data_IF_438244947478
#
_entry.id   IF_438244947478
#
_cell.length_a   1.000
_cell.length_b   1.000
_cell.length_c   1.000
_cell.angle_alpha   90.00
_cell.angle_beta   90.00
_cell.angle_gamma   90.00
#
_symmetry.space_group_name_H-M   'P 1'
#
loop_
_entity.id
_entity.type
_entity.pdbx_description
1 polymer ?
#
# COMPACT_ATOMS: atom_id res chain seq x y z
N UNK A 1 39.06 -19.99 5.17
CA UNK A 1 39.16 -18.89 5.32
C UNK A 1 40.04 -18.09 4.13
N UNK A 2 38.97 -17.23 3.64
CA UNK A 2 39.12 -16.28 3.41
C UNK A 2 37.96 -15.48 3.52
N UNK A 3 38.34 -14.46 4.34
CA UNK A 3 38.17 -12.80 4.02
C UNK A 3 36.54 -12.86 3.59
N UNK A 4 35.85 -11.79 4.87
CA UNK A 4 35.06 -10.92 4.73
C UNK A 4 34.66 -9.49 4.03
N UNK A 5 34.03 -9.77 2.98
CA UNK A 5 34.14 -8.66 1.86
C UNK A 5 32.82 -8.00 2.62
N UNK A 6 33.08 -6.60 3.42
CA UNK A 6 31.95 -5.75 4.24
C UNK A 6 31.40 -5.03 2.40
N UNK A 7 30.18 -5.42 2.32
CA UNK A 7 29.42 -4.55 0.95
C UNK A 7 28.95 -3.43 1.42
N UNK A 8 29.36 -2.22 2.61
CA UNK A 8 28.70 -1.01 2.38
C UNK A 8 28.11 -0.52 0.95
N UNK A 9 27.11 -0.88 1.20
CA UNK A 9 26.51 -0.17 -0.11
C UNK A 9 25.35 0.33 0.40
N UNK A 10 24.90 1.90 -0.03
CA UNK A 10 23.60 2.52 0.08
C UNK A 10 21.97 1.38 0.49
N UNK A 11 21.59 -0.03 -0.12
CA UNK A 11 20.85 -0.66 -0.24
C UNK A 11 20.68 -1.96 1.04
N UNK A 12 22.09 -1.61 2.10
CA UNK A 12 22.65 -2.15 3.32
C UNK A 12 21.78 -1.11 4.38
N UNK A 13 21.42 0.02 4.09
CA UNK A 13 21.02 1.10 5.47
C UNK A 13 19.61 1.02 5.41
N UNK A 14 19.05 0.82 4.17
CA UNK A 14 17.53 0.53 3.62
C UNK A 14 17.08 -0.48 4.54
N UNK A 15 17.49 -1.35 4.83
CA UNK A 15 17.04 -3.15 5.29
C UNK A 15 17.39 -2.57 6.84
N UNK A 16 17.93 -1.97 7.53
CA UNK A 16 18.44 -2.19 8.97
C UNK A 16 17.17 -1.63 9.88
N UNK A 17 16.01 -0.27 8.89
CA UNK A 17 15.84 0.52 9.62
C UNK A 17 14.08 -0.05 9.74
N UNK A 18 13.90 -1.07 9.02
CA UNK A 18 12.50 -1.53 8.70
C UNK A 18 12.52 -2.12 10.39
N UNK A 19 10.97 -1.20 10.99
CA UNK A 19 10.51 -1.66 12.41
C UNK A 19 9.85 -3.11 12.13
N UNK A 20 9.65 -4.09 13.46
CA UNK A 20 9.22 -4.92 13.40
C UNK A 20 7.58 -4.10 13.80
N UNK A 21 6.39 -4.92 12.84
CA UNK A 21 5.29 -4.77 12.79
C UNK A 21 4.57 -4.41 14.48
N UNK A 22 3.72 -3.73 14.66
CA UNK A 22 3.40 -3.18 16.46
C UNK A 22 2.17 -3.82 16.00
N UNK A 23 1.55 -5.39 16.08
CA UNK A 23 0.32 -5.51 16.87
C UNK A 23 -0.01 -6.21 18.00
N UNK A 24 1.32 -6.03 18.52
CA UNK A 24 1.52 -7.02 19.94
C UNK A 24 2.70 -6.87 21.02
N UNK A 25 2.00 -5.08 21.37
CA UNK A 25 2.81 -5.14 22.85
C UNK A 25 1.46 -4.62 23.75
N UNK A 26 1.59 -5.14 24.85
CA UNK A 26 1.07 -5.38 26.09
C UNK A 26 1.15 -3.35 26.73
N UNK A 27 0.64 -2.87 27.75
CA UNK A 27 0.86 -1.83 28.70
C UNK A 27 2.40 -1.85 28.71
N UNK A 28 3.47 -1.41 28.28
CA UNK A 28 4.51 -1.04 28.37
C UNK A 28 4.43 0.42 29.64
N UNK A 29 5.63 0.33 30.50
CA UNK A 29 5.66 1.56 31.11
C UNK A 29 5.91 2.92 30.62
N UNK A 30 4.70 3.99 31.01
CA UNK A 30 5.31 5.14 30.29
C UNK A 30 6.34 5.84 30.34
N UNK A 31 7.40 5.43 29.61
CA UNK A 31 8.23 6.45 28.69
C UNK A 31 7.48 7.56 28.26
N UNK A 32 8.20 8.81 27.71
CA UNK A 32 7.71 10.13 26.65
C UNK A 32 7.31 9.16 25.50
N UNK A 33 5.99 9.06 25.23
CA UNK A 33 4.93 8.59 23.99
C UNK A 33 5.61 9.15 22.73
N UNK A 34 5.60 8.30 21.69
CA UNK A 34 5.97 8.85 20.24
C UNK A 34 5.24 9.66 19.95
N UNK A 35 5.38 11.40 19.54
CA UNK A 35 4.70 12.27 19.09
C UNK A 35 3.77 11.93 17.88
N UNK A 36 3.61 11.27 17.14
CA UNK A 36 3.11 10.36 16.09
C UNK A 36 2.71 9.47 16.63
N UNK A 37 1.32 8.56 17.09
CA UNK A 37 0.57 7.79 17.51
C UNK A 37 1.06 6.43 16.56
N UNK A 38 1.74 5.32 17.15
CA UNK A 38 2.28 4.03 16.63
C UNK A 38 0.89 3.61 15.58
N UNK A 39 -0.09 3.70 16.12
CA UNK A 39 -1.08 2.53 15.79
C UNK A 39 -2.26 3.45 14.57
N UNK A 40 -2.28 2.67 13.37
CA UNK A 40 -2.97 3.65 12.72
C UNK A 40 -4.67 2.98 12.70
N UNK A 41 -5.74 3.57 13.10
CA UNK A 41 -7.15 3.04 13.23
C UNK A 41 -7.68 2.85 12.30
N UNK A 42 -8.19 1.87 12.09
CA UNK A 42 -9.37 1.84 10.81
C UNK A 42 -10.76 2.04 11.09
N UNK A 43 -11.13 3.02 10.12
CA UNK A 43 -12.55 3.43 10.90
C UNK A 43 -13.44 3.52 9.54
N UNK A 44 -14.95 2.59 10.12
CA UNK A 44 -15.71 2.46 8.89
C UNK A 44 -16.30 3.88 8.82
N UNK A 45 -16.75 3.86 7.67
CA UNK A 45 -17.91 5.15 7.20
C UNK A 45 -18.85 4.44 6.46
N UNK A 46 -19.85 5.18 5.52
CA UNK A 46 -20.96 5.08 5.34
C UNK A 46 -20.29 4.59 3.82
N UNK A 47 -19.00 5.05 3.19
CA UNK A 47 -18.54 4.62 1.90
C UNK A 47 -17.54 3.60 2.25
N UNK A 48 -16.84 2.97 3.29
CA UNK A 48 -15.92 2.13 3.38
C UNK A 48 -15.15 2.40 4.49
N UNK A 49 -13.94 1.94 4.84
CA UNK A 49 -12.62 2.03 5.73
C UNK A 49 -11.91 3.63 5.64
N UNK A 50 -11.88 4.05 6.55
CA UNK A 50 -10.65 4.69 6.62
C UNK A 50 -9.42 4.71 7.66
N UNK A 51 -8.42 5.02 7.29
CA UNK A 51 -6.82 4.89 8.30
C UNK A 51 -6.72 6.06 8.49
N UNK A 52 -7.00 6.20 10.01
CA UNK A 52 -6.68 7.39 10.79
C UNK A 52 -5.78 7.39 11.69
N UNK A 53 -4.97 8.26 11.41
CA UNK A 53 -3.53 8.57 11.91
C UNK A 53 -3.50 9.85 13.11
N UNK A 54 -2.94 10.13 14.24
CA UNK A 54 -3.10 10.82 14.81
C UNK A 54 -1.23 11.20 15.46
N UNK A 55 -1.44 12.64 15.59
CA UNK A 55 -0.44 13.35 15.86
C UNK A 55 -0.67 14.09 17.49
N UNK A 56 -0.32 13.93 18.72
CA UNK A 56 -0.32 14.11 19.54
C UNK A 56 0.43 15.37 19.95
N UNK A 57 1.93 15.45 19.55
CA UNK A 57 2.68 16.68 19.98
C UNK A 57 3.27 16.66 18.80
N UNK A 58 4.32 18.22 19.01
CA UNK A 58 4.93 18.58 17.65
C UNK A 58 6.60 17.39 17.37
N UNK A 59 6.48 16.62 16.30
CA UNK A 59 7.65 16.06 16.22
C UNK A 59 8.81 16.59 16.14
N UNK A 60 9.10 18.12 15.83
CA UNK A 60 10.07 18.65 15.37
C UNK A 60 9.77 19.41 13.95
N UNK A 61 8.86 19.31 13.90
CA UNK A 61 8.06 20.45 12.51
C UNK A 61 8.41 19.34 11.70
N UNK A 62 7.80 19.72 10.17
CA UNK A 62 7.24 19.26 9.04
C UNK A 62 8.05 17.70 8.63
N UNK A 63 9.44 17.79 8.39
CA UNK A 63 10.43 17.28 8.11
C UNK A 63 9.94 15.80 8.93
N UNK A 64 10.07 16.00 10.32
CA UNK A 64 10.18 14.88 11.67
C UNK A 64 8.59 14.44 11.48
N UNK A 65 7.74 14.99 11.12
CA UNK A 65 5.74 14.95 10.83
C UNK A 65 6.04 13.73 9.59
N UNK A 66 6.59 14.50 8.10
CA UNK A 66 6.75 13.69 7.28
C UNK A 66 7.28 12.05 7.68
N UNK A 67 8.53 12.04 7.88
CA UNK A 67 9.04 10.67 8.23
C UNK A 67 8.59 10.08 9.42
N UNK A 68 7.68 10.57 10.46
CA UNK A 68 6.75 9.86 11.63
C UNK A 68 6.02 9.06 10.46
N UNK A 69 5.23 9.53 9.47
CA UNK A 69 4.11 9.50 8.81
C UNK A 69 4.18 8.80 7.50
N UNK A 70 5.08 8.82 7.37
CA UNK A 70 5.36 7.85 5.99
C UNK A 70 5.59 6.17 6.40
N UNK A 71 6.30 6.19 7.41
CA UNK A 71 6.55 4.41 7.63
C UNK A 71 5.11 4.40 8.20
N UNK A 72 4.19 4.72 9.19
CA UNK A 72 2.71 4.50 9.33
C UNK A 72 1.82 4.42 8.22
N UNK A 73 2.17 5.16 6.92
CA UNK A 73 0.79 4.99 5.79
C UNK A 73 1.30 4.01 4.83
N UNK A 74 2.70 3.91 5.05
CA UNK A 74 3.82 2.45 4.03
C UNK A 74 3.12 1.40 4.62
N UNK A 75 3.25 1.09 6.11
CA UNK A 75 3.39 -0.05 6.61
C UNK A 75 1.86 -0.41 6.64
N UNK A 76 1.06 0.52 7.06
CA UNK A 76 -0.54 0.23 7.12
C UNK A 76 -1.21 -0.08 5.69
N UNK A 77 -1.10 0.78 4.58
CA UNK A 77 -1.03 0.44 3.63
C UNK A 77 -0.63 -1.15 3.06
N UNK A 78 0.39 -1.22 2.93
CA UNK A 78 1.28 -2.65 2.62
C UNK A 78 0.09 -3.42 3.69
N UNK A 79 0.11 -3.50 5.05
CA UNK A 79 -0.88 -4.47 5.83
C UNK A 79 -2.28 -4.74 5.18
N UNK A 80 -2.66 -4.00 4.37
CA UNK A 80 -4.28 -3.55 3.97
C UNK A 80 -3.93 -4.52 2.20
N UNK A 81 -2.81 -4.47 1.75
CA UNK A 81 -2.58 -5.09 0.12
C UNK A 81 -1.66 -6.08 0.82
N UNK A 82 -1.86 -6.58 1.69
CA UNK A 82 -1.19 -8.04 1.95
C UNK A 82 -2.01 -9.32 2.38
N UNK A 83 -3.40 -9.05 2.25
CA UNK A 83 -4.35 -9.09 2.78
C UNK A 83 -4.67 -10.51 1.89
N UNK A 84 -5.21 -12.10 3.00
CA UNK A 84 -5.36 -13.06 1.58
C UNK A 84 -6.58 -13.19 1.17
N UNK A 85 -7.38 -13.59 0.01
CA UNK A 85 -8.56 -13.88 -0.57
C UNK A 85 -8.88 -14.52 1.04
N UNK A 86 -8.68 -14.95 1.49
CA UNK A 86 -9.70 -16.14 2.84
C UNK A 86 -10.08 -14.54 4.00
N UNK A 87 -9.25 -13.62 4.06
CA UNK A 87 -9.19 -12.40 4.82
C UNK A 87 -10.67 -11.56 4.06
N UNK A 88 -10.45 -11.82 2.71
CA UNK A 88 -11.13 -10.76 1.99
C UNK A 88 -12.88 -11.40 1.64
N UNK A 89 -12.62 -12.60 1.56
CA UNK A 89 -13.91 -13.41 1.68
C UNK A 89 -14.81 -12.63 3.34
N UNK A 90 -14.34 -13.07 4.02
CA UNK A 90 -14.96 -12.79 5.58
C UNK A 90 -15.18 -11.25 5.55
N UNK A 91 -14.09 -10.26 5.42
CA UNK A 91 -14.02 -8.76 5.87
C UNK A 91 -13.51 -8.08 4.02
N UNK A 92 -14.30 -7.82 3.43
CA UNK A 92 -13.84 -7.14 1.86
C UNK A 92 -13.06 -6.07 2.19
N UNK A 93 -12.05 -5.54 1.57
CA UNK A 93 -11.11 -4.15 1.51
C UNK A 93 -12.02 -3.30 0.72
N UNK A 94 -12.44 -2.26 1.81
CA UNK A 94 -13.05 -0.89 1.30
C UNK A 94 -12.57 0.36 1.80
N UNK A 95 -11.20 0.24 1.69
CA UNK A 95 -10.33 1.95 1.75
C UNK A 95 -11.07 2.42 1.17
N UNK A 96 -11.12 3.79 1.70
CA UNK A 96 -11.83 5.13 1.15
C UNK A 96 -10.95 6.21 1.16
N UNK A 97 -9.66 5.93 1.76
CA UNK A 97 -8.76 7.40 2.33
C UNK A 97 -7.84 7.29 3.94
N UNK A 98 -7.13 8.16 3.80
CA UNK A 98 -6.75 8.62 4.72
C UNK A 98 -6.97 9.83 5.64
N UNK A 99 -7.37 9.80 6.53
CA UNK A 99 -7.03 10.67 7.31
C UNK A 99 -6.15 11.18 8.63
N UNK A 100 -5.29 12.24 8.78
CA UNK A 100 -4.41 12.61 9.96
C UNK A 100 -5.16 13.55 10.96
N UNK A 101 -4.82 13.48 11.99
CA UNK A 101 -5.86 14.33 13.26
C UNK A 101 -4.06 14.49 13.71
N UNK A 102 -4.08 16.11 13.58
CA UNK A 102 -3.46 17.24 14.78
C UNK A 102 -3.79 17.75 15.91
N UNK A 103 -3.26 17.52 17.10
CA UNK A 103 -3.59 18.04 18.56
C UNK A 103 -2.47 18.98 19.11
N UNK A 104 -1.57 19.09 17.87
CA UNK A 104 -0.52 19.73 18.31
C UNK A 104 -0.54 20.87 17.20
N UNK A 105 0.24 22.13 17.39
CA UNK A 105 0.31 23.07 16.26
C UNK A 105 2.00 22.52 15.23
N UNK A 106 2.14 22.27 14.64
CA UNK A 106 3.08 21.65 13.67
C UNK A 106 3.15 22.82 12.58
N UNK A 107 4.39 23.84 12.64
CA UNK A 107 4.74 24.50 11.56
C UNK A 107 4.74 23.28 9.94
N UNK A 108 4.35 24.43 8.89
CA UNK A 108 4.37 23.74 7.58
C UNK A 108 3.43 22.33 7.72
N UNK A 109 2.97 21.79 8.27
CA UNK A 109 2.18 20.42 8.09
C UNK A 109 1.41 20.45 7.28
N UNK A 110 0.91 20.96 6.43
CA UNK A 110 0.50 20.99 4.94
C UNK A 110 1.50 20.35 4.12
N UNK A 111 2.36 20.63 4.26
CA UNK A 111 4.04 20.46 3.41
C UNK A 111 4.29 19.03 3.50
N UNK A 112 4.21 18.65 4.89
CA UNK A 112 4.53 17.46 5.33
C UNK A 112 3.85 16.85 4.32
N UNK A 113 2.43 16.59 4.56
CA UNK A 113 1.21 15.74 4.50
C UNK A 113 1.10 15.71 3.22
N UNK A 114 0.87 16.34 1.73
CA UNK A 114 1.17 16.57 0.49
C UNK A 114 1.34 15.42 0.04
N UNK A 115 2.88 14.94 0.10
CA UNK A 115 3.21 13.70 -0.40
C UNK A 115 2.51 12.22 -0.45
N UNK A 116 1.43 12.34 0.73
CA UNK A 116 0.37 11.38 1.00
C UNK A 116 -0.99 11.53 0.26
N UNK A 117 -0.78 12.69 -0.13
CA UNK A 117 -2.52 12.95 -0.83
C UNK A 117 -3.14 13.93 -0.07
N UNK A 118 -2.90 13.83 0.95
CA UNK A 118 -3.70 14.85 2.21
C UNK A 118 -3.65 16.30 2.12
N UNK A 119 -4.85 16.74 1.93
CA UNK A 119 -5.71 18.36 2.22
C UNK A 119 -6.37 18.92 3.10
N UNK A 120 -5.86 19.87 3.92
CA UNK A 120 -7.17 19.97 4.78
C UNK A 120 -8.28 20.19 4.69
N UNK A 121 -8.83 19.31 6.06
CA UNK A 121 -10.18 18.82 6.20
C UNK A 121 -10.97 19.70 7.12
N UNK A 122 -12.37 20.18 7.22
CA UNK A 122 -13.01 20.51 8.22
C UNK A 122 -13.69 19.20 9.15
N UNK A 123 -13.63 19.66 10.51
CA UNK A 123 -13.99 18.44 11.40
C UNK A 123 -15.60 18.58 12.05
N UNK A 124 -16.00 18.94 10.89
CA UNK A 124 -17.47 18.95 10.82
C UNK A 124 -18.55 17.66 10.82
N UNK A 125 -17.91 16.77 10.19
CA UNK A 125 -18.45 15.24 10.36
C UNK A 125 -18.80 15.04 10.65
N UNK A 126 -19.77 13.58 10.90
CA UNK A 126 -19.99 12.82 12.08
C UNK A 126 -19.15 11.39 11.82
N UNK A 127 -18.31 11.41 10.63
CA UNK A 127 -17.28 10.33 10.57
C UNK A 127 -16.23 10.52 11.21
N UNK A 128 -16.06 12.04 11.15
CA UNK A 128 -15.11 13.00 12.17
C UNK A 128 -15.04 12.79 13.84
N UNK A 129 -16.27 12.69 14.13
CA UNK A 129 -16.61 12.75 15.28
C UNK A 129 -16.55 11.28 16.08
N UNK A 130 -16.80 10.45 15.05
CA UNK A 130 -16.63 9.05 15.74
C UNK A 130 -14.57 8.94 15.88
N UNK A 131 -13.91 9.36 14.56
CA UNK A 131 -12.46 8.85 14.61
C UNK A 131 -12.21 9.78 15.85
N UNK A 132 -12.57 10.83 16.11
CA UNK A 132 -11.87 11.64 17.29
C UNK A 132 -12.51 11.16 18.74
N UNK A 133 -13.57 10.48 18.72
CA UNK A 133 -13.93 9.38 20.31
C UNK A 133 -12.98 8.50 20.27
N UNK A 134 -13.06 7.87 19.02
CA UNK A 134 -11.80 6.68 19.18
C UNK A 134 -10.19 7.23 19.84
N UNK A 135 -9.84 8.22 19.13
CA UNK A 135 -8.24 8.94 19.07
C UNK A 135 -8.56 9.77 20.65
N UNK A 136 -9.37 10.11 21.31
CA UNK A 136 -9.45 10.44 22.65
C UNK A 136 -9.26 9.17 23.96
N UNK A 137 -9.85 8.12 23.53
CA UNK A 137 -9.69 6.88 24.02
C UNK A 137 -8.39 6.10 23.91
N UNK A 138 -7.76 6.21 22.71
CA UNK A 138 -6.38 5.68 22.63
C UNK A 138 -5.48 6.16 23.38
N UNK A 139 -5.55 8.10 23.12
CA UNK A 139 -4.94 9.10 23.92
C UNK A 139 -4.73 8.59 25.19
N UNK A 140 -6.08 8.26 26.00
CA UNK A 140 -6.12 8.02 27.42
C UNK A 140 -5.27 6.92 27.91
N UNK A 141 -5.40 6.17 26.63
CA UNK A 141 -4.88 4.27 27.07
C UNK A 141 -3.18 4.39 27.25
N UNK A 142 -2.84 5.46 26.39
CA UNK A 142 -1.67 5.90 26.37
C UNK A 142 -1.08 6.48 27.29
N UNK A 143 -1.50 7.45 28.12
CA UNK A 143 -1.55 8.23 29.34
C UNK A 143 -1.07 10.24 28.26
N UNK A 144 -1.66 10.46 27.29
CA UNK A 144 -1.29 11.20 26.62
C UNK A 144 -2.66 12.31 26.91
N UNK A 145 -1.62 13.48 27.14
CA UNK A 145 -3.22 14.94 27.46
C UNK A 145 -3.21 15.37 25.94
N UNK A 146 -4.44 14.86 25.38
CA UNK A 146 -4.98 15.97 23.99
C UNK A 146 -6.01 17.16 24.27
N UNK A 147 -6.08 18.17 23.91
CA UNK A 147 -7.21 18.85 23.41
C UNK A 147 -8.17 18.19 23.21
N UNK A 148 -9.60 18.74 23.44
CA UNK A 148 -10.85 18.36 23.09
C UNK A 148 -11.25 18.62 21.65
N UNK A 149 -10.68 19.74 21.45
CA UNK A 149 -10.81 20.12 19.37
C UNK A 149 -9.36 20.08 18.90
N UNK A 150 -9.14 19.04 18.20
CA UNK A 150 -8.16 19.54 17.02
C UNK A 150 -7.68 20.27 16.19
N UNK A 151 -6.06 20.85 16.24
CA UNK A 151 -5.89 21.53 15.87
C UNK A 151 -5.98 21.81 14.20
N UNK A 152 -5.86 21.18 13.70
CA UNK A 152 -6.11 20.71 12.15
C UNK A 152 -6.32 18.95 12.12
N UNK A 153 -7.33 19.14 11.05
CA UNK A 153 -7.20 17.49 10.41
C UNK A 153 -7.10 17.58 8.47
N UNK A 154 -6.26 16.85 8.17
CA UNK A 154 -6.37 16.50 6.94
C UNK A 154 -6.87 15.11 6.54
N UNK A 155 -7.07 15.32 5.00
CA UNK A 155 -7.85 14.03 4.81
C UNK A 155 -7.04 13.80 3.15
N UNK A 156 -7.51 12.09 3.17
CA UNK A 156 -6.79 12.42 1.42
C UNK A 156 -8.10 10.75 0.86
N UNK A 157 -8.57 10.79 -0.26
CA UNK A 157 -8.74 9.84 -1.35
C UNK A 157 -8.52 8.65 -1.57
N UNK A 158 -8.66 7.49 -1.09
CA UNK A 158 -8.06 6.59 -2.22
C UNK A 158 -9.15 6.27 -3.06
N UNK A 159 -8.33 6.47 -4.70
CA UNK A 159 -9.26 6.25 -5.65
C UNK A 159 -9.04 4.73 -6.31
N UNK A 160 -9.92 4.18 -6.76
CA UNK A 160 -9.81 2.76 -7.41
C UNK A 160 -10.73 2.34 -8.82
N UNK A 161 -10.47 1.98 -9.58
CA UNK A 161 -10.79 2.02 -11.29
C UNK A 161 -11.61 1.42 -11.26
N UNK A 162 -12.89 1.23 -11.98
CA UNK A 162 -13.50 0.33 -11.81
C UNK A 162 -13.49 -1.29 -12.60
N UNK A 163 -12.68 -1.04 -13.67
CA UNK A 163 -12.06 -2.16 -13.99
C UNK A 163 -11.07 -3.39 -12.78
N UNK A 164 -10.87 -2.36 -11.92
CA UNK A 164 -9.97 -2.91 -10.81
C UNK A 164 -10.37 -3.46 -9.64
N UNK A 165 -11.79 -2.91 -9.22
CA UNK A 165 -12.52 -3.60 -8.53
C UNK A 165 -13.46 -4.91 -8.84
N UNK A 166 -13.83 -5.03 -10.33
CA UNK A 166 -13.78 -6.15 -11.42
C UNK A 166 -13.05 -7.23 -11.25
N UNK A 167 -12.36 -6.74 -11.44
CA UNK A 167 -10.57 -7.69 -10.92
C UNK A 167 -9.85 -8.44 -10.02
N UNK A 168 -10.79 -7.56 -8.81
CA UNK A 168 -9.97 -7.95 -7.10
C UNK A 168 -11.78 -9.30 -7.51
N UNK A 169 -12.58 -8.56 -7.35
CA UNK A 169 -13.89 -9.28 -6.93
C UNK A 169 -13.73 -10.90 -7.92
N UNK A 170 -13.19 -10.79 -9.12
CA UNK A 170 -12.73 -12.49 -9.79
C UNK A 170 -11.56 -13.14 -9.22
N UNK A 171 -10.74 -12.46 -8.82
CA UNK A 171 -9.79 -13.19 -8.01
C UNK A 171 -9.67 -13.31 -6.79
N UNK A 172 -10.57 -12.94 -6.36
CA UNK A 172 -11.06 -13.35 -4.62
C UNK A 172 -11.84 -14.78 -5.00
N UNK A 173 -12.91 -15.14 -6.27
CA UNK A 173 -13.37 -16.32 -6.26
C UNK A 173 -12.47 -17.21 -7.00
N UNK A 174 -11.32 -16.83 -7.78
CA UNK A 174 -10.45 -18.16 -8.22
C UNK A 174 -9.09 -18.25 -6.87
N UNK A 175 -9.12 -17.38 -6.14
CA UNK A 175 -7.72 -17.33 -5.38
C UNK A 175 -7.90 -18.82 -4.18
N UNK A 176 -7.04 -19.39 -3.87
CA UNK A 176 -7.23 -20.32 -2.85
C UNK A 176 -5.66 -20.79 -2.58
N UNK A 177 -4.98 -20.28 -2.75
CA UNK A 177 -3.52 -20.63 -2.70
C UNK A 177 -2.58 -19.09 -2.16
N UNK A 178 -1.79 -19.16 -1.29
CA UNK A 178 -0.95 -17.91 -0.88
C UNK A 178 0.18 -17.76 -1.91
N UNK A 179 0.12 -16.14 -1.63
CA UNK A 179 0.97 -15.73 -3.06
C UNK A 179 3.09 -16.63 -2.37
N UNK A 180 3.54 -16.54 -3.42
CA UNK A 180 4.56 -17.16 -3.90
C UNK A 180 4.57 -18.71 -3.55
N UNK A 181 3.67 -19.26 -3.36
CA UNK A 181 3.77 -20.49 -3.15
C UNK A 181 3.48 -21.49 -4.62
N UNK A 182 2.86 -20.46 -5.39
CA UNK A 182 2.87 -21.10 -7.14
C UNK A 182 3.17 -19.62 -7.96
N UNK A 183 4.54 -19.46 -7.91
CA UNK A 183 5.41 -18.55 -9.27
C UNK A 183 4.25 -18.27 -10.51
N UNK A 184 4.27 -16.98 -10.61
CA UNK A 184 3.38 -16.79 -11.53
C UNK A 184 1.99 -17.09 -11.96
N UNK A 185 1.68 -17.86 -10.73
CA UNK A 185 -0.34 -18.18 -10.82
C UNK A 185 -1.39 -16.75 -10.56
N UNK A 186 -0.72 -16.35 -9.60
CA UNK A 186 -1.21 -15.19 -9.07
C UNK A 186 -1.41 -13.75 -10.72
N UNK A 187 -0.55 -13.90 -11.04
CA UNK A 187 -0.77 -12.72 -12.98
C UNK A 187 -1.80 -13.92 -13.82
N UNK A 188 -1.36 -15.22 -13.87
CA UNK A 188 -2.44 -15.74 -14.52
C UNK A 188 -3.73 -15.96 -14.14
N UNK A 189 -4.07 -15.54 -13.06
CA UNK A 189 -5.38 -15.22 -12.36
C UNK A 189 -6.10 -13.76 -13.26
N UNK A 190 -5.12 -12.91 -12.65
CA UNK A 190 -5.55 -11.94 -13.20
C UNK A 190 -5.69 -11.42 -15.03
N UNK A 191 -5.04 -11.91 -15.40
CA UNK A 191 -4.69 -12.58 -17.05
C UNK A 191 -5.84 -12.79 -17.45
N UNK A 192 -7.00 -14.31 -16.75
CA UNK A 192 -7.62 -14.74 -16.81
C UNK A 192 -8.91 -13.85 -16.56
N UNK A 193 -9.01 -12.87 -15.32
CA UNK A 193 -10.02 -12.45 -14.94
C UNK A 193 -9.88 -10.99 -16.11
N UNK A 194 -9.08 -10.34 -16.69
CA UNK A 194 -9.17 -9.31 -17.75
C UNK A 194 -10.05 -10.21 -18.95
N UNK A 195 -9.67 -11.50 -19.37
CA UNK A 195 -10.11 -11.77 -20.42
C UNK A 195 -11.59 -12.14 -20.34
N UNK A 196 -11.91 -12.77 -19.11
CA UNK A 196 -13.56 -12.59 -19.03
C UNK A 196 -14.30 -11.29 -18.41
N UNK A 197 -13.77 -10.65 -18.43
CA UNK A 197 -14.82 -9.35 -18.01
C UNK A 197 -14.42 -8.58 -19.56
N UNK A 198 -13.70 -8.50 -20.72
CA UNK A 198 -13.46 -8.47 -21.50
C UNK A 198 -14.58 -8.94 -22.71
N UNK A 199 -14.91 -10.75 -22.16
CA UNK A 199 -15.58 -11.43 -23.33
C UNK A 199 -16.82 -10.88 -22.46
N UNK A 200 -17.80 -10.68 -21.40
CA UNK A 200 -18.49 -10.44 -21.06
C UNK A 200 -19.34 -9.01 -21.46
N UNK A 201 -18.23 -8.07 -21.85
CA UNK A 201 -18.86 -6.69 -22.78
C UNK A 201 -18.61 -7.08 -23.82
N UNK A 202 -17.39 -7.77 -24.43
CA UNK A 202 -17.91 -7.93 -26.10
C UNK A 202 -19.35 -8.98 -26.43
N UNK A 203 -19.76 -9.50 -25.71
CA UNK A 203 -21.09 -10.26 -25.93
C UNK A 203 -22.16 -8.98 -25.65
N UNK A 204 -22.02 -7.97 -25.02
CA UNK A 204 -22.65 -6.97 -25.06
C UNK A 204 -22.67 -5.99 -26.01
N UNK A 205 -21.50 -5.64 -26.76
CA UNK A 205 -21.71 -4.58 -27.70
C UNK A 205 -20.54 -5.15 -28.98
N UNK A 206 -21.55 -5.59 -29.99
CA UNK A 206 -20.84 -6.43 -31.39
C UNK A 206 -19.65 -5.85 -32.46
N UNK A 207 -19.06 -4.55 -31.41
CA UNK A 207 -18.22 -3.85 -32.46
C UNK A 207 -16.86 -3.73 -31.71
N UNK A 208 -16.29 -4.39 -30.84
CA UNK A 208 -15.32 -4.05 -29.89
C UNK A 208 -14.31 -5.13 -30.75
N UNK A 209 -13.49 -4.42 -31.50
CA UNK A 209 -12.65 -5.49 -32.49
C UNK A 209 -11.08 -5.43 -31.82
N UNK A 210 -10.94 -5.46 -30.58
CA UNK A 210 -9.66 -5.57 -29.71
C UNK A 210 -9.77 -6.55 -28.40
N UNK A 211 -9.36 -7.15 -27.91
CA UNK A 211 -9.24 -8.18 -27.38
C UNK A 211 -7.84 -7.77 -26.31
N UNK A 212 -8.08 -7.27 -25.29
CA UNK A 212 -6.30 -7.17 -24.80
C UNK A 212 -5.76 -8.58 -24.24
N UNK A 213 -4.85 -8.81 -25.05
CA UNK A 213 -4.26 -9.98 -24.03
C UNK A 213 -2.73 -9.42 -23.79
N UNK A 214 -2.95 -10.23 -21.86
CA UNK A 214 -2.37 -9.59 -21.17
C UNK A 214 -0.40 -10.64 -21.03
N UNK A 215 0.50 -10.54 -21.61
CA UNK A 215 1.37 -10.91 -21.72
C UNK A 215 2.35 -10.94 -20.36
N UNK A 216 3.08 -12.35 -19.67
CA UNK A 216 4.41 -12.25 -18.91
C UNK A 216 5.61 -11.31 -19.17
N UNK A 217 5.59 -10.13 -19.95
CA UNK A 217 6.77 -9.62 -20.00
C UNK A 217 6.56 -8.06 -19.72
N UNK A 218 7.42 -7.32 -20.17
CA UNK A 218 7.53 -5.50 -20.12
C UNK A 218 6.26 -4.96 -20.62
N UNK A 219 5.34 -5.54 -22.19
CA UNK A 219 4.66 -5.07 -23.19
C UNK A 219 3.19 -5.35 -21.83
N UNK A 220 3.18 -6.44 -21.15
CA UNK A 220 2.12 -6.47 -20.35
C UNK A 220 1.89 -5.78 -19.10
N UNK A 221 3.23 -5.79 -18.48
CA UNK A 221 3.08 -4.58 -17.54
C UNK A 221 2.98 -3.36 -18.00
N UNK A 222 3.06 -2.86 -19.09
CA UNK A 222 2.55 -1.38 -20.07
C UNK A 222 1.30 -1.92 -20.02
N UNK A 223 0.53 -2.61 -20.47
CA UNK A 223 -0.95 -2.94 -20.74
C UNK A 223 -1.86 -3.25 -19.27
N UNK A 224 -1.26 -3.68 -18.09
CA UNK A 224 -1.66 -3.55 -16.76
C UNK A 224 -1.54 -2.14 -16.10
N UNK A 225 -0.61 -1.34 -16.49
CA UNK A 225 -0.83 -0.08 -16.08
C UNK A 225 -1.60 0.51 -16.82
N UNK A 226 -1.92 0.52 -18.14
CA UNK A 226 -3.22 1.58 -18.60
C UNK A 226 -4.39 1.31 -18.09
N UNK A 227 -4.67 -0.77 -18.22
CA UNK A 227 -5.81 -0.61 -18.10
C UNK A 227 -6.03 -0.65 -16.00
N UNK A 228 -5.23 -0.16 -14.85
CA UNK A 228 -5.40 -0.75 -13.45
C UNK A 228 -5.81 0.85 -12.87
N UNK A 229 -4.41 1.84 -13.66
CA UNK A 229 -4.16 2.95 -12.72
C UNK A 229 -4.78 3.98 -13.54
N UNK A 230 -5.11 4.89 -12.30
CA UNK A 230 -5.79 6.64 -12.18
C UNK A 230 -5.03 7.36 -12.65
N UNK A 231 -4.85 8.46 -13.66
CA UNK A 231 -3.56 9.03 -13.68
C UNK A 231 -4.02 10.56 -12.73
N UNK A 232 -4.99 10.16 -11.69
CA UNK A 232 -5.46 11.61 -10.81
C UNK A 232 -4.33 12.00 -10.27
N UNK A 233 -4.22 13.28 -9.93
CA UNK A 233 -3.10 13.52 -8.61
C UNK A 233 -3.27 13.81 -7.61
N UNK A 234 -2.66 13.75 -6.84
CA UNK A 234 -2.96 14.25 -5.14
C UNK A 234 -3.57 13.16 -4.76
N UNK A 235 -4.26 11.90 -4.78
CA UNK A 235 -5.03 11.02 -4.94
C UNK A 235 -4.10 9.74 -4.15
N UNK A 236 -4.81 8.82 -3.37
CA UNK A 236 -3.75 7.03 -3.43
C UNK A 236 -4.49 6.55 -4.44
N UNK A 237 -3.60 6.10 -5.08
CA UNK A 237 -4.04 5.36 -6.24
C UNK A 237 -4.26 3.71 -6.26
N UNK A 238 -5.16 3.41 -5.49
CA UNK A 238 -5.43 2.49 -5.08
C UNK A 238 -5.47 1.48 -5.74
N UNK A 239 -5.04 0.46 -5.31
CA UNK A 239 -5.63 -1.07 -6.04
C UNK A 239 -5.86 -2.22 -4.89
N UNK A 240 -6.62 -2.72 -5.49
CA UNK A 240 -7.03 -3.99 -4.31
C UNK A 240 -6.03 -4.77 -4.07
N UNK A 241 -6.27 -5.67 -2.72
CA UNK A 241 -5.08 -6.11 -2.59
C UNK A 241 -4.43 -7.46 -3.35
N UNK A 242 -5.67 -8.67 -4.01
CA UNK A 242 -5.16 -9.71 -4.58
C UNK A 242 -4.97 -9.38 -6.42
N UNK A 243 -5.20 -7.88 -6.72
CA UNK A 243 -4.87 -7.17 -8.06
C UNK A 243 -3.55 -6.49 -7.52
N UNK A 244 -3.36 -5.92 -6.49
CA UNK A 244 -1.84 -5.65 -6.25
C UNK A 244 -0.83 -6.94 -6.57
N UNK A 245 -0.77 -7.67 -5.33
CA UNK A 245 -0.38 -8.91 -5.30
C UNK A 245 -0.40 -9.42 -7.15
N UNK A 246 -1.35 -10.01 -7.58
CA UNK A 246 -1.07 -10.11 -9.04
C UNK A 246 -0.28 -9.34 -9.77
N UNK A 247 -0.40 -7.92 -9.69
CA UNK A 247 0.68 -7.34 -10.26
C UNK A 247 2.28 -7.48 -9.65
N UNK A 248 2.67 -7.41 -8.46
CA UNK A 248 3.70 -7.91 -8.31
C UNK A 248 4.17 -8.84 -8.16
N UNK A 249 3.56 -10.03 -8.73
CA UNK A 249 3.74 -11.47 -9.26
C UNK A 249 4.24 -11.47 -10.73
N UNK A 250 3.51 -10.63 -11.73
CA UNK A 250 4.21 -9.90 -12.98
C UNK A 250 5.17 -9.63 -12.88
N UNK A 251 5.42 -8.24 -12.02
CA UNK A 251 6.78 -7.98 -12.04
C UNK A 251 8.04 -8.97 -11.61
N UNK A 252 7.74 -9.52 -10.93
CA UNK A 252 9.03 -10.75 -10.73
C UNK A 252 8.55 -11.50 -11.65
N UNK A 253 7.75 -11.77 -12.52
CA UNK A 253 7.76 -12.75 -13.72
C UNK A 253 8.34 -12.03 -14.89
N UNK A 254 8.34 -10.90 -15.02
CA UNK A 254 8.57 -10.12 -16.03
C UNK A 254 10.69 -9.42 -15.60
N UNK A 255 10.79 -9.52 -14.37
CA UNK A 255 12.15 -9.20 -13.89
C UNK A 255 12.79 -10.98 -14.39
N UNK A 256 12.01 -11.60 -14.38
CA UNK A 256 12.89 -13.17 -15.22
C UNK A 256 12.89 -13.73 -16.35
N UNK A 257 11.87 -13.17 -16.90
CA UNK A 257 11.94 -13.29 -18.29
C UNK A 257 12.39 -12.55 -19.33
N UNK A 258 12.28 -11.22 -19.28
CA UNK A 258 12.47 -10.13 -20.01
C UNK A 258 13.83 -9.34 -19.57
N UNK A 259 14.10 -9.41 -18.19
CA UNK A 259 15.49 -9.27 -17.98
C UNK A 259 16.49 -10.11 -17.30
N UNK A 260 16.10 -11.34 -17.65
CA UNK A 260 17.18 -12.34 -17.80
C UNK A 260 17.42 -12.85 -15.57
N UNK A 261 16.79 -11.87 -15.20
CA UNK A 261 17.44 -12.03 -13.29
C UNK A 261 17.23 -13.30 -12.68
N UNK A 262 17.56 -13.93 -12.00
CA UNK A 262 17.15 -15.37 -11.33
C UNK A 262 16.08 -15.08 -10.66
N UNK A 263 15.08 -15.62 -10.01
CA UNK A 263 14.09 -14.46 -8.77
C UNK A 263 13.48 -15.88 -8.62
N UNK A 264 13.74 -15.48 -6.83
CA UNK A 264 12.97 -16.34 -6.05
C UNK A 264 11.53 -15.80 -5.33
N UNK A 265 10.28 -16.91 -4.69
CA UNK A 265 9.43 -15.72 -4.48
C UNK A 265 9.68 -16.53 -2.74
N UNK A 266 9.29 -15.22 -2.09
CA UNK A 266 9.02 -15.72 -0.50
C UNK A 266 7.49 -16.17 -0.54
N UNK A 267 7.37 -17.09 0.37
CA UNK A 267 5.75 -17.91 0.19
C UNK A 267 5.40 -16.42 1.53
N UNK A 268 4.00 -15.98 1.35
CA UNK A 268 3.41 -15.06 2.58
C UNK A 268 2.29 -15.64 3.25
N UNK A 269 2.44 -16.66 3.90
CA UNK A 269 1.62 -17.34 5.07
C UNK A 269 0.95 -16.12 5.77
N UNK A 270 -0.39 -16.15 6.63
CA UNK A 270 -0.12 -15.35 7.69
C UNK A 270 -0.02 -16.10 8.33
N UNK A 271 0.52 -15.52 9.99
CA UNK A 271 1.22 -16.03 10.81
C UNK A 271 0.01 -16.10 12.03
N UNK A 272 0.04 -16.87 13.09
CA UNK A 272 -0.24 -17.03 14.24
C UNK A 272 -1.63 -16.16 14.81
N UNK A 273 -1.07 -14.42 14.62
CA UNK A 273 -1.49 -13.75 14.59
C UNK A 273 -2.84 -13.30 13.33
N UNK A 274 -2.58 -13.90 12.15
CA UNK A 274 -3.39 -13.83 11.64
C UNK A 274 -3.17 -12.58 10.09
N UNK A 275 -1.41 -12.23 10.37
CA UNK A 275 -1.06 -11.69 9.92
C UNK A 275 0.17 -11.78 8.69
N UNK A 276 -0.53 -11.96 7.56
CA UNK A 276 0.84 -12.07 6.57
C UNK A 276 1.68 -10.99 5.93
N UNK A 277 3.09 -11.80 5.54
CA UNK A 277 3.98 -11.13 5.33
C UNK A 277 3.70 -10.11 3.81
N UNK A 278 4.33 -9.11 3.69
CA UNK A 278 3.75 -8.52 2.09
C UNK A 278 4.85 -9.56 1.03
N UNK A 279 4.45 -9.36 -0.12
CA UNK A 279 5.30 -9.95 -1.50
C UNK A 279 6.52 -9.57 -1.45
N UNK A 280 7.51 -10.20 -1.51
CA UNK A 280 8.89 -10.37 -1.08
C UNK A 280 9.63 -11.00 -2.06
N UNK A 281 10.45 -10.73 -2.92
CA UNK A 281 11.38 -11.79 -4.08
C UNK A 281 13.04 -11.58 -3.50
N UNK A 282 13.71 -12.37 -4.00
CA UNK A 282 14.92 -13.10 -3.96
C UNK A 282 15.88 -12.55 -5.41
N UNK A 283 16.43 -11.63 -4.88
CA UNK A 283 17.41 -11.69 -6.68
C UNK A 283 19.09 -12.25 -6.54
N UNK A 284 19.36 -13.02 -7.53
CA UNK A 284 20.37 -13.80 -7.47
C UNK A 284 21.17 -14.69 -6.23
N UNK A 285 19.83 -15.10 -5.46
CA UNK A 285 20.65 -15.83 -4.21
C UNK A 285 20.62 -14.95 -2.82
N UNK A 286 21.11 -13.73 -3.01
CA UNK A 286 21.18 -13.01 -1.51
C UNK A 286 20.44 -11.52 -1.10
N UNK A 287 19.77 -11.13 -2.13
CA UNK A 287 19.18 -9.84 -2.38
C UNK A 287 17.89 -10.02 -2.20
N UNK A 288 17.50 -9.69 -1.08
CA UNK A 288 15.87 -9.60 -0.69
C UNK A 288 15.31 -8.04 -1.27
N UNK A 289 14.67 -8.00 -1.95
CA UNK A 289 13.87 -6.88 -2.87
C UNK A 289 12.26 -7.18 -2.29
N UNK A 290 12.43 -5.94 -1.57
CA UNK A 290 10.70 -5.66 -1.01
C UNK A 290 9.47 -4.85 -1.79
N UNK A 291 9.67 -5.62 -3.12
CA UNK A 291 8.73 -5.72 -4.16
C UNK A 291 7.50 -4.59 -3.78
N UNK A 292 6.93 -5.03 -2.65
CA UNK A 292 5.06 -4.81 -2.27
C UNK A 292 5.35 -3.54 -2.19
N UNK A 293 6.76 -2.82 -1.16
CA UNK A 293 6.83 -1.52 -0.72
C UNK A 293 7.25 -0.48 -2.19
N UNK A 294 8.50 -0.94 -2.57
CA UNK A 294 8.83 -0.80 -4.10
C UNK A 294 7.61 -0.48 -5.11
N UNK A 295 6.83 -1.37 -5.40
CA UNK A 295 5.81 -1.14 -6.02
C UNK A 295 4.35 -0.71 -5.31
N UNK A 296 4.17 -0.15 -3.96
CA UNK A 296 3.14 0.61 -3.38
C UNK A 296 3.57 2.37 -3.92
N UNK A 297 5.16 2.15 -3.47
CA UNK A 297 5.15 3.89 -4.16
C UNK A 297 5.43 4.13 -4.90
N UNK A 298 5.80 2.99 -6.28
CA UNK A 298 5.50 3.77 -7.42
C UNK A 298 4.01 3.70 -8.28
N UNK A 299 3.25 2.80 -7.60
CA UNK A 299 1.67 2.24 -8.25
C UNK A 299 0.66 2.97 -7.10
N UNK A 300 0.85 3.43 -5.92
CA UNK A 300 -0.33 3.65 -4.87
C UNK A 300 -0.21 4.78 -4.61
N UNK A 301 0.95 5.35 -4.06
CA UNK A 301 1.02 6.11 -3.56
C UNK A 301 0.66 7.54 -4.48
N UNK A 302 0.34 9.02 -3.73
CA UNK A 302 0.12 9.35 -4.49
C UNK A 302 1.18 10.49 -5.73
N UNK A 303 1.13 11.06 -7.20
CA UNK A 303 1.52 11.93 -7.83
C UNK A 303 1.41 13.12 -7.28
N UNK A 304 2.22 13.97 -7.75
CA UNK A 304 2.41 15.60 -8.30
C UNK A 304 1.57 15.73 -9.52
N UNK A 305 0.91 16.72 -9.37
CA UNK A 305 0.61 17.20 -11.04
C UNK A 305 1.64 17.62 -11.87
N UNK A 306 2.89 18.00 -11.10
CA UNK A 306 4.19 18.17 -12.21
C UNK A 306 5.31 16.73 -12.04
N UNK A 307 4.65 16.01 -11.98
CA UNK A 307 5.77 14.91 -10.86
C UNK A 307 6.20 13.82 -12.51
N UNK A 308 7.29 14.32 -13.13
CA UNK A 308 7.52 13.31 -14.09
C UNK A 308 7.74 12.11 -14.11
N UNK A 309 6.77 10.88 -14.46
CA UNK A 309 6.86 9.45 -13.63
C UNK A 309 7.07 8.48 -14.59
N UNK A 310 8.24 7.46 -14.47
CA UNK A 310 8.97 6.74 -15.77
C UNK A 310 7.59 5.87 -15.85
N UNK A 311 7.08 5.53 -16.80
CA UNK A 311 5.89 3.98 -17.03
C UNK A 311 6.56 2.66 -16.18
N UNK A 312 5.54 1.83 -15.72
CA UNK A 312 6.03 1.01 -14.94
C UNK A 312 7.27 -0.06 -15.65
N UNK A 313 6.55 -0.56 -16.56
CA UNK A 313 7.68 -1.17 -17.64
C UNK A 313 9.15 -0.78 -17.68
N UNK A 314 9.43 1.19 -17.80
CA UNK A 314 10.42 1.51 -17.56
C UNK A 314 11.25 1.68 -16.30
N UNK A 315 10.46 1.93 -15.38
CA UNK A 315 11.24 1.82 -13.98
C UNK A 315 11.29 0.30 -13.52
N UNK A 316 10.83 -0.63 -14.25
CA UNK A 316 11.48 -1.77 -13.99
C UNK A 316 12.28 -2.40 -14.75
N UNK A 317 12.54 -1.49 -15.93
CA UNK A 317 14.39 -2.16 -16.51
C UNK A 317 15.25 -0.93 -16.24
N UNK A 318 14.54 0.20 -15.64
CA UNK A 318 16.03 1.29 -15.33
C UNK A 318 16.70 0.48 -13.08
N UNK A 319 15.47 -0.09 -13.22
CA UNK A 319 15.82 -0.46 -11.39
C UNK A 319 16.44 -2.10 -11.35
N UNK A 320 15.75 -2.58 -12.23
CA UNK A 320 16.40 -4.40 -12.17
C UNK A 320 17.00 -4.74 -13.74
N UNK A 321 17.42 -4.62 -14.59
CA UNK A 321 18.40 -4.30 -15.56
C UNK A 321 20.14 -4.96 -15.37
#
# INVERSE_FOLDING_TARGET
MPDDDTIGGPLGEMLSELPQLPNQRGPAAAGPGEAVHTRVLPVETAEGSELVLACWRDPGGAAALHAALRLRIEGSLIGELSRTADDLRENPSALVGLRLVLFADVADAGDAVKAFGLSRAGAGTAESRAALARLRHEATLFGESIPDEPVAIYAGRAVVTDIAREVESALVEMTGDVWGKNPGAPFARMARAFAAIEDARLSADASADTRVVLSADLAGVSAVEELLFTDRPGVLRWLPPLTFQALCDLLAVAISRSLGRQVDWAETAADDAGVAPPPMIRLSGNVHVPLALEVLRWAVMPRRVDEEVPSLSEWLSGTFS
#
